data_IF_054170574370
#
_entry.id   IF_054170574370
#
_cell.length_a   1.000
_cell.length_b   1.000
_cell.length_c   1.000
_cell.angle_alpha   90.00
_cell.angle_beta   90.00
_cell.angle_gamma   90.00
#
_symmetry.space_group_name_H-M   'P 1'
#
loop_
_entity.id
_entity.type
_entity.pdbx_description
1 polymer ?
#
# COMPACT_ATOMS: atom_id res chain seq x y z
N UNK A 1 4.40 -8.35 -19.23
CA UNK A 1 6.07 -7.92 -19.41
C UNK A 1 6.16 -7.68 -17.77
N UNK A 2 7.01 -7.91 -17.66
CA UNK A 2 7.93 -7.33 -16.42
C UNK A 2 8.49 -6.04 -15.69
N UNK A 3 8.50 -6.29 -14.59
CA UNK A 3 8.68 -5.17 -13.57
C UNK A 3 10.33 -4.71 -14.07
N UNK A 4 10.94 -3.23 -14.16
CA UNK A 4 12.17 -2.47 -14.44
C UNK A 4 12.62 -2.15 -12.99
N UNK A 5 13.71 -2.83 -12.71
CA UNK A 5 14.75 -2.38 -11.50
C UNK A 5 15.55 -2.58 -11.90
N UNK A 6 16.37 -1.61 -11.03
CA UNK A 6 17.98 -1.63 -10.71
C UNK A 6 18.27 -3.33 -10.52
N UNK A 7 19.37 -3.53 -11.15
CA UNK A 7 20.07 -4.74 -10.91
C UNK A 7 20.73 -5.08 -9.56
N UNK A 8 21.01 -4.48 -8.96
CA UNK A 8 21.40 -3.77 -7.39
C UNK A 8 20.62 -4.08 -6.27
N UNK A 9 19.13 -3.92 -6.75
CA UNK A 9 18.37 -3.93 -5.50
C UNK A 9 18.23 -4.97 -5.23
N UNK A 10 18.17 -5.25 -3.98
CA UNK A 10 18.32 -6.72 -3.12
C UNK A 10 16.45 -7.48 -3.07
N UNK A 11 15.59 -6.74 -3.48
CA UNK A 11 14.52 -7.39 -3.84
C UNK A 11 14.71 -8.17 -5.47
N UNK A 12 15.77 -8.09 -6.35
CA UNK A 12 15.83 -8.42 -7.38
C UNK A 12 15.94 -10.08 -7.32
N UNK A 13 16.76 -10.01 -6.79
CA UNK A 13 17.62 -11.61 -6.38
C UNK A 13 16.42 -12.53 -5.60
N UNK A 14 15.67 -11.62 -4.76
CA UNK A 14 14.57 -12.65 -4.04
C UNK A 14 13.55 -13.22 -5.00
N UNK A 15 13.15 -12.28 -6.24
CA UNK A 15 12.07 -12.07 -6.74
C UNK A 15 12.25 -12.77 -7.78
N UNK A 16 13.90 -12.99 -8.39
CA UNK A 16 14.39 -14.62 -9.83
C UNK A 16 14.21 -15.41 -8.87
N UNK A 17 14.45 -15.70 -7.64
CA UNK A 17 14.51 -17.10 -6.99
C UNK A 17 12.89 -17.67 -6.66
N UNK A 18 12.01 -16.91 -6.64
CA UNK A 18 10.64 -16.79 -6.73
C UNK A 18 10.03 -17.42 -8.52
N UNK A 19 10.81 -17.32 -9.27
CA UNK A 19 10.92 -17.47 -10.96
C UNK A 19 9.58 -16.11 -11.48
N UNK A 20 10.19 -15.11 -10.80
CA UNK A 20 9.39 -13.57 -10.81
C UNK A 20 10.42 -12.73 -11.88
N UNK A 21 9.57 -12.71 -13.06
CA UNK A 21 10.70 -12.35 -14.59
C UNK A 21 11.34 -10.87 -13.89
N UNK A 22 11.92 -10.21 -13.53
CA UNK A 22 12.64 -8.87 -13.88
C UNK A 22 13.24 -8.64 -15.05
N UNK A 23 13.07 -7.58 -15.67
CA UNK A 23 13.45 -6.57 -16.28
C UNK A 23 14.75 -5.53 -16.03
N UNK A 24 15.41 -5.30 -17.11
CA UNK A 24 16.66 -4.23 -17.02
C UNK A 24 16.33 -3.42 -17.87
N UNK A 25 16.53 -1.99 -17.74
CA UNK A 25 16.95 -0.49 -18.29
C UNK A 25 16.92 -0.81 -19.49
N UNK A 26 18.16 -1.72 -20.04
CA UNK A 26 18.52 -2.26 -21.31
C UNK A 26 17.37 -2.63 -22.39
N UNK A 27 16.85 -3.99 -21.72
CA UNK A 27 15.58 -4.49 -22.40
C UNK A 27 14.54 -3.83 -22.36
N UNK A 28 14.07 -2.86 -21.43
CA UNK A 28 12.74 -2.26 -21.52
C UNK A 28 12.90 -1.00 -22.57
N UNK A 29 14.01 -0.22 -22.84
CA UNK A 29 14.33 0.80 -23.88
C UNK A 29 14.19 0.31 -25.06
N UNK A 30 13.94 -1.11 -25.65
CA UNK A 30 13.29 -1.58 -27.26
C UNK A 30 12.29 -2.07 -26.91
N UNK A 31 11.65 -1.55 -26.45
CA UNK A 31 9.85 -1.83 -27.00
C UNK A 31 9.25 -0.85 -26.95
N UNK A 32 8.46 -0.48 -27.85
CA UNK A 32 7.86 0.31 -28.50
C UNK A 32 6.40 1.03 -27.41
N UNK A 33 6.44 0.32 -26.29
CA UNK A 33 5.55 0.63 -25.20
C UNK A 33 5.78 1.45 -24.18
N UNK A 34 4.87 2.32 -23.75
CA UNK A 34 4.87 3.33 -22.59
C UNK A 34 4.75 2.51 -20.97
N UNK A 35 6.20 2.20 -20.75
CA UNK A 35 5.87 1.77 -18.99
C UNK A 35 4.84 2.71 -18.42
N UNK A 36 4.06 1.85 -17.38
CA UNK A 36 3.46 2.82 -16.26
C UNK A 36 4.76 3.08 -15.07
N UNK A 37 4.73 4.16 -14.95
CA UNK A 37 5.58 4.65 -12.94
C UNK A 37 4.73 4.54 -12.11
N UNK A 38 5.55 3.94 -11.57
CA UNK A 38 4.45 3.58 -10.10
C UNK A 38 5.36 4.14 -8.98
N UNK A 39 5.09 5.21 -8.15
CA UNK A 39 6.13 5.71 -7.20
C UNK A 39 5.73 4.33 -5.57
N UNK A 40 6.85 4.34 -4.81
CA UNK A 40 6.64 3.56 -3.80
C UNK A 40 6.62 4.58 -2.71
N UNK A 41 5.72 5.17 -1.56
CA UNK A 41 6.14 5.99 -1.12
C UNK A 41 6.79 4.84 0.82
N UNK A 42 7.69 4.51 1.22
CA UNK A 42 7.77 3.52 2.00
C UNK A 42 8.22 4.20 3.34
N UNK A 43 7.34 3.65 3.94
CA UNK A 43 7.09 4.59 5.54
C UNK A 43 7.35 3.32 6.19
N UNK A 44 7.88 2.55 5.95
CA UNK A 44 8.17 0.72 6.93
C UNK A 44 9.55 1.42 7.38
N UNK A 45 9.93 0.61 8.37
CA UNK A 45 11.15 0.68 9.54
C UNK A 45 11.99 -0.48 8.48
N UNK A 46 11.21 -1.66 8.03
CA UNK A 46 11.54 -2.99 7.02
C UNK A 46 11.53 -2.74 5.75
N UNK A 47 12.25 -2.14 5.07
CA UNK A 47 12.65 -1.52 3.80
C UNK A 47 12.79 -2.70 3.22
N UNK A 48 13.68 -3.02 2.88
CA UNK A 48 13.94 -4.72 1.65
C UNK A 48 12.33 -5.43 1.95
N UNK A 49 12.09 -5.70 3.12
CA UNK A 49 10.85 -6.86 3.08
C UNK A 49 9.89 -5.90 2.38
N UNK A 50 9.79 -4.32 2.53
CA UNK A 50 8.20 -4.26 1.94
C UNK A 50 8.33 -3.88 0.29
N UNK A 51 9.62 -3.20 -0.11
CA UNK A 51 10.31 -3.50 -1.03
C UNK A 51 9.55 -4.76 -2.24
N UNK A 52 10.37 -6.27 -1.15
CA UNK A 52 10.04 -7.16 -2.18
C UNK A 52 8.51 -7.64 -2.02
N UNK A 53 7.65 -7.49 -0.72
CA UNK A 53 6.27 -7.25 -0.72
C UNK A 53 5.39 -6.55 -2.21
N UNK A 54 5.34 -5.61 -1.93
CA UNK A 54 5.00 -5.00 -3.31
C UNK A 54 5.28 -5.17 -4.69
N UNK A 55 6.53 -5.48 -4.72
CA UNK A 55 7.08 -5.64 -6.31
C UNK A 55 6.60 -7.29 -6.63
N UNK A 56 6.39 -7.85 -5.65
CA UNK A 56 5.67 -8.91 -5.90
C UNK A 56 4.66 -8.97 -6.80
N UNK A 57 3.64 -8.32 -6.19
CA UNK A 57 1.90 -8.10 -6.71
C UNK A 57 2.63 -7.12 -7.77
N UNK A 58 3.40 -6.15 -7.93
CA UNK A 58 3.14 -5.77 -9.20
C UNK A 58 3.85 -6.33 -9.91
N UNK A 59 4.99 -7.10 -9.90
CA UNK A 59 5.27 -7.96 -10.53
C UNK A 59 4.29 -8.81 -11.63
N UNK A 60 3.21 -9.54 -11.24
CA UNK A 60 1.94 -10.38 -11.65
C UNK A 60 1.15 -9.45 -12.79
N UNK A 61 1.51 -9.09 -13.42
CA UNK A 61 0.84 -7.96 -14.92
C UNK A 61 1.47 -8.28 -16.11
N UNK A 62 1.07 -8.35 -17.32
CA UNK A 62 1.84 -8.02 -18.49
C UNK A 62 2.93 -7.28 -18.89
N UNK A 63 1.80 -5.87 -18.10
CA UNK A 63 2.11 -4.37 -18.15
C UNK A 63 4.08 -4.22 -18.03
N UNK A 64 4.61 -3.07 -18.46
CA UNK A 64 5.69 -2.72 -18.33
C UNK A 64 5.40 -2.01 -16.88
N UNK A 65 6.03 -2.09 -15.90
CA UNK A 65 5.97 -1.20 -14.70
C UNK A 65 7.59 -0.56 -13.98
N UNK A 66 7.40 0.43 -14.26
CA UNK A 66 8.99 1.39 -13.46
C UNK A 66 8.46 1.58 -12.58
N UNK A 67 9.48 0.91 -11.26
CA UNK A 67 9.12 1.79 -9.87
C UNK A 67 10.14 2.64 -9.34
N UNK A 68 9.83 3.75 -8.78
CA UNK A 68 10.75 4.82 -7.99
C UNK A 68 10.15 4.31 -6.47
N UNK A 69 11.21 4.26 -5.38
CA UNK A 69 11.15 4.52 -4.17
C UNK A 69 10.95 5.55 -3.58
N UNK A 70 10.16 6.50 -2.86
CA UNK A 70 10.62 7.35 -1.78
C UNK A 70 10.49 7.42 -0.40
N UNK A 71 11.40 7.92 0.31
CA UNK A 71 11.82 7.88 2.14
C UNK A 71 11.58 9.29 2.01
N UNK A 72 10.68 9.37 3.79
CA UNK A 72 10.80 10.77 4.17
C UNK A 72 12.41 11.02 4.45
N UNK A 73 12.96 12.08 4.33
CA UNK A 73 14.01 13.09 4.35
C UNK A 73 14.48 13.23 6.02
N UNK A 74 12.80 14.12 6.89
CA UNK A 74 13.07 14.13 7.98
C UNK A 74 13.03 13.44 8.62
N UNK A 75 13.05 12.06 8.39
CA UNK A 75 13.05 10.91 9.52
C UNK A 75 14.11 10.23 9.38
N UNK A 76 15.03 9.96 10.61
CA UNK A 76 16.36 8.73 10.68
C UNK A 76 15.80 7.60 10.60
N UNK A 77 16.09 7.25 9.63
CA UNK A 77 16.03 5.46 9.43
C UNK A 77 16.48 4.86 9.93
N UNK A 78 16.48 4.24 11.41
CA UNK A 78 17.25 3.17 12.19
C UNK A 78 17.50 1.73 11.86
N UNK A 79 16.79 1.52 10.92
CA UNK A 79 16.74 -0.30 10.61
C UNK A 79 17.18 -0.53 8.67
N UNK A 80 17.50 0.74 8.15
CA UNK A 80 17.67 0.71 7.04
C UNK A 80 19.12 1.21 6.90
N UNK A 81 20.59 0.86 5.82
CA UNK A 81 21.49 0.95 6.01
C UNK A 81 21.39 2.66 4.98
N UNK A 82 22.40 3.66 5.16
CA UNK A 82 21.74 5.01 4.73
C UNK A 82 22.27 5.01 3.04
N UNK A 83 23.41 3.73 2.72
CA UNK A 83 23.83 2.97 1.24
C UNK A 83 22.69 2.39 0.30
N UNK A 84 21.62 2.16 1.06
CA UNK A 84 20.62 1.45 0.48
C UNK A 84 19.64 2.63 0.16
N UNK A 85 19.41 3.40 1.07
CA UNK A 85 18.45 4.91 0.44
C UNK A 85 19.25 5.63 -0.55
N UNK A 86 20.52 5.98 -0.57
CA UNK A 86 21.16 6.43 -1.41
C UNK A 86 21.23 5.92 -2.80
N UNK A 87 21.17 4.76 -3.21
CA UNK A 87 21.64 4.32 -4.37
C UNK A 87 20.13 3.54 -4.56
N UNK A 88 18.82 3.36 -3.80
CA UNK A 88 17.70 3.13 -4.49
C UNK A 88 16.47 3.66 -4.05
N UNK A 89 16.70 4.78 -3.46
CA UNK A 89 15.58 5.82 -2.81
C UNK A 89 15.98 7.35 -3.44
N UNK A 90 14.50 7.62 -3.74
CA UNK A 90 14.66 9.44 -4.24
C UNK A 90 13.98 10.00 -3.07
N UNK A 91 14.11 11.29 -2.85
CA UNK A 91 13.86 12.50 -2.52
C UNK A 91 12.52 13.25 -2.57
N UNK A 92 11.97 13.98 -2.21
CA UNK A 92 10.58 14.62 -2.19
C UNK A 92 11.37 15.41 -3.77
N UNK A 93 12.45 16.07 -3.47
CA UNK A 93 13.17 17.34 -4.15
C UNK A 93 13.58 16.21 -5.85
N UNK A 94 14.24 14.78 -5.42
CA UNK A 94 13.97 14.48 -6.76
C UNK A 94 13.06 14.18 -7.58
N UNK A 95 11.84 14.09 -6.84
CA UNK A 95 10.68 13.44 -7.77
C UNK A 95 9.33 14.62 -7.84
N UNK A 96 9.73 15.70 -7.33
CA UNK A 96 8.66 16.88 -7.52
C UNK A 96 7.74 17.21 -8.83
N UNK A 97 8.93 17.50 -9.75
CA UNK A 97 8.69 17.49 -11.35
C UNK A 97 8.11 16.84 -11.89
N UNK A 98 8.48 15.28 -11.53
CA UNK A 98 8.27 14.19 -12.18
C UNK A 98 6.37 13.82 -12.05
N UNK A 99 5.85 13.10 -12.86
CA UNK A 99 4.44 12.49 -12.95
C UNK A 99 4.45 11.05 -13.29
N UNK A 100 3.50 10.42 -12.47
CA UNK A 100 3.49 8.87 -11.96
C UNK A 100 2.00 8.32 -12.66
N UNK A 101 1.80 7.31 -13.11
CA UNK A 101 0.36 6.83 -12.96
C UNK A 101 0.01 6.40 -11.75
N UNK A 102 0.80 5.72 -10.85
CA UNK A 102 0.32 5.22 -9.32
C UNK A 102 0.89 5.44 -8.31
N UNK A 103 0.87 5.85 -7.62
CA UNK A 103 1.63 6.29 -5.90
C UNK A 103 0.99 4.91 -4.96
N UNK A 104 1.63 4.28 -4.48
CA UNK A 104 1.58 3.71 -3.06
C UNK A 104 1.91 4.13 -2.08
N UNK A 105 1.14 4.76 -1.07
CA UNK A 105 1.35 5.19 0.62
C UNK A 105 1.30 4.16 1.44
N UNK A 106 3.10 3.35 1.81
CA UNK A 106 2.72 2.33 2.57
C UNK A 106 2.42 2.39 4.46
N UNK A 107 2.16 1.37 5.14
CA UNK A 107 1.81 1.74 6.63
C UNK A 107 3.05 2.10 7.37
N UNK A 108 2.98 2.37 8.76
CA UNK A 108 3.90 3.06 9.31
C UNK A 108 4.04 2.57 10.62
N UNK A 109 4.25 2.17 11.62
CA UNK A 109 4.56 1.60 13.07
C UNK A 109 4.43 3.11 14.11
N UNK A 110 3.36 4.05 14.07
CA UNK A 110 3.46 4.93 14.30
C UNK A 110 1.84 5.31 14.44
N UNK A 111 0.69 4.67 15.36
CA UNK A 111 -0.59 4.44 15.13
C UNK A 111 -1.00 5.23 16.28
N UNK A 112 -0.22 4.97 17.47
CA UNK A 112 -0.38 5.86 18.60
C UNK A 112 -0.05 7.15 18.78
N UNK A 113 0.76 7.70 17.99
CA UNK A 113 1.24 8.90 17.89
C UNK A 113 0.08 9.86 17.28
N UNK A 114 -0.94 10.54 17.60
CA UNK A 114 -1.46 11.64 16.54
C UNK A 114 -0.13 12.47 15.47
N UNK A 115 -0.97 13.00 14.71
CA UNK A 115 -0.64 12.51 13.01
C UNK A 115 0.29 13.84 13.05
N UNK A 116 0.15 15.10 13.67
CA UNK A 116 0.62 15.71 13.87
C UNK A 116 2.10 15.63 14.53
N UNK A 117 2.41 14.84 15.49
CA UNK A 117 3.21 14.44 16.01
C UNK A 117 4.55 13.58 15.61
N UNK A 118 4.03 13.32 14.56
CA UNK A 118 5.00 12.30 13.54
C UNK A 118 5.74 13.20 12.78
N UNK A 119 7.40 12.77 13.26
CA UNK A 119 8.68 13.75 12.88
C UNK A 119 8.22 13.88 11.26
N UNK A 120 7.77 13.77 10.22
CA UNK A 120 7.80 13.29 9.10
C UNK A 120 6.52 14.07 8.27
N UNK A 121 5.73 14.06 9.47
CA UNK A 121 4.08 14.81 9.16
C UNK A 121 4.31 15.96 8.12
N UNK A 122 4.44 16.87 8.03
CA UNK A 122 4.78 18.08 7.44
C UNK A 122 5.19 17.77 5.93
N UNK A 123 6.59 16.64 5.67
CA UNK A 123 7.21 16.17 4.22
C UNK A 123 5.97 15.40 3.85
N UNK A 124 5.22 14.58 4.37
CA UNK A 124 4.03 13.85 3.73
C UNK A 124 2.93 14.54 3.51
N UNK A 125 2.56 15.37 4.30
CA UNK A 125 1.58 16.20 3.87
C UNK A 125 1.65 17.23 2.44
N UNK A 126 3.04 17.35 2.14
CA UNK A 126 3.62 17.86 0.95
C UNK A 126 3.70 16.89 -0.34
N UNK A 127 3.63 16.09 0.17
CA UNK A 127 3.72 14.60 -0.95
C UNK A 127 1.95 14.28 -1.24
N UNK A 128 1.34 14.60 -0.29
CA UNK A 128 -0.53 14.27 0.07
C UNK A 128 -0.84 15.39 -1.45
N UNK A 129 -0.18 16.43 -1.12
CA UNK A 129 -1.13 17.62 -1.99
C UNK A 129 -0.11 17.62 -3.50
N UNK A 130 0.99 17.19 -3.78
CA UNK A 130 1.40 17.51 -4.54
C UNK A 130 1.14 16.03 -5.60
N UNK A 131 0.48 14.46 -4.94
CA UNK A 131 -0.06 13.89 -5.81
C UNK A 131 -1.39 13.93 -6.44
N UNK A 132 -2.24 15.32 -5.73
CA UNK A 132 -3.09 15.51 -6.10
C UNK A 132 -2.96 15.77 -7.83
N UNK A 133 -1.99 16.23 -8.19
CA UNK A 133 -2.24 16.85 -9.20
C UNK A 133 -0.74 16.20 -10.13
N UNK A 134 -0.11 14.88 -9.62
CA UNK A 134 1.31 14.46 -10.26
C UNK A 134 1.39 13.49 -10.37
N UNK A 135 -0.38 12.80 -9.82
CA UNK A 135 0.11 11.30 -9.66
C UNK A 135 -2.08 10.81 -10.25
N UNK A 136 -2.02 10.16 -11.07
CA UNK A 136 -3.21 9.38 -11.47
C UNK A 136 -3.92 8.50 -10.66
N UNK A 137 -3.71 7.82 -9.51
CA UNK A 137 -4.51 6.86 -8.56
C UNK A 137 -3.37 6.44 -7.50
N UNK A 138 -3.99 7.26 -6.38
CA UNK A 138 -3.09 6.75 -4.84
C UNK A 138 -3.32 5.41 -4.55
N UNK A 139 -2.86 4.25 -4.01
CA UNK A 139 -3.36 3.35 -3.60
C UNK A 139 -2.61 3.45 -1.83
N UNK A 140 -3.45 3.91 -0.68
CA UNK A 140 -3.25 3.92 0.84
C UNK A 140 -3.30 2.74 1.63
N UNK A 141 -2.01 2.21 2.12
CA UNK A 141 -2.35 0.99 3.27
C UNK A 141 -2.35 1.29 4.55
N UNK A 142 -3.33 0.36 5.13
CA UNK A 142 -3.11 0.36 6.52
C UNK A 142 -3.02 2.10 7.33
N UNK A 143 -1.49 1.93 8.08
CA UNK A 143 -1.88 3.60 8.40
C UNK A 143 -1.54 4.74 7.61
N UNK A 144 -0.93 4.58 6.27
CA UNK A 144 -0.93 5.50 5.13
C UNK A 144 -2.25 5.67 4.88
N UNK A 145 -3.65 4.74 4.96
CA UNK A 145 -4.67 5.02 4.57
C UNK A 145 -5.41 6.05 5.78
N UNK A 146 -4.95 5.62 6.86
CA UNK A 146 -5.48 6.60 8.08
C UNK A 146 -4.84 7.81 8.25
N UNK A 147 -3.86 8.09 7.61
CA UNK A 147 -3.14 9.51 7.34
C UNK A 147 -3.54 10.33 6.25
N UNK A 148 -3.90 9.38 4.91
CA UNK A 148 -4.65 10.19 3.91
C UNK A 148 -5.92 10.49 4.05
N UNK A 149 -6.54 9.81 4.68
CA UNK A 149 -8.11 10.43 5.34
C UNK A 149 -7.95 11.72 6.21
N UNK A 150 -7.04 11.28 7.17
CA UNK A 150 -7.04 12.54 7.79
C UNK A 150 -6.67 13.83 7.59
N UNK A 151 -5.83 13.56 6.46
CA UNK A 151 -5.29 14.84 5.36
C UNK A 151 -6.45 15.33 4.47
N UNK A 152 -6.77 14.58 3.91
CA UNK A 152 -8.16 14.90 2.76
C UNK A 152 -9.50 15.35 3.45
N UNK A 153 -9.82 14.89 4.07
CA UNK A 153 -10.95 14.86 5.10
C UNK A 153 -11.57 14.96 6.16
N UNK A 154 -10.30 15.05 7.31
CA UNK A 154 -10.52 15.39 8.44
C UNK A 154 -10.51 14.67 9.75
N UNK A 155 -10.80 13.32 8.32
CA UNK A 155 -11.23 12.07 9.10
C UNK A 155 -10.61 11.29 10.71
N UNK A 156 -10.57 11.49 11.75
CA UNK A 156 -9.82 11.00 12.63
C UNK A 156 -9.62 9.27 12.64
N UNK A 157 -8.34 9.10 13.45
CA UNK A 157 -8.40 7.64 13.77
C UNK A 157 -9.29 7.15 15.13
N UNK A 158 -9.52 6.65 15.39
CA UNK A 158 -10.16 5.72 17.10
C UNK A 158 -8.84 4.63 17.30
N UNK A 159 -8.44 4.56 18.69
CA UNK A 159 -7.59 3.52 19.36
C UNK A 159 -8.81 2.27 19.63
N UNK A 160 -8.48 1.06 19.25
CA UNK A 160 -8.55 0.03 19.74
C UNK A 160 -8.65 -0.31 20.81
N UNK A 161 -8.92 -1.00 21.45
CA UNK A 161 -8.97 -1.87 23.09
C UNK A 161 -7.46 -2.61 23.12
N UNK A 162 -7.64 -3.22 21.95
CA UNK A 162 -6.55 -4.77 21.81
C UNK A 162 -5.85 -4.40 20.42
N UNK A 163 -4.82 -4.73 20.09
CA UNK A 163 -4.37 -4.79 18.64
C UNK A 163 -5.22 -6.09 17.95
N UNK A 164 -5.70 -5.53 16.78
CA UNK A 164 -6.29 -6.58 15.56
C UNK A 164 -5.79 -7.13 15.16
N UNK A 165 -4.69 -8.09 15.57
CA UNK A 165 -3.66 -8.60 14.81
C UNK A 165 -4.29 -10.36 14.25
N UNK A 166 -4.23 -11.15 12.97
CA UNK A 166 -4.65 -11.98 12.48
C UNK A 166 -5.37 -11.80 10.68
N UNK A 167 -6.11 -12.75 10.47
CA UNK A 167 -6.80 -13.25 9.28
C UNK A 167 -8.33 -13.11 9.79
N UNK A 168 -8.74 -12.44 8.62
CA UNK A 168 -10.19 -11.81 9.09
C UNK A 168 -10.92 -11.99 7.52
N UNK A 169 -11.98 -12.34 7.91
CA UNK A 169 -13.44 -12.45 7.01
C UNK A 169 -13.46 -11.06 6.29
N UNK A 170 -13.73 -10.52 5.05
CA UNK A 170 -14.15 -9.62 4.13
C UNK A 170 -15.50 -10.04 3.16
N UNK A 171 -16.11 -9.15 3.68
CA UNK A 171 -17.13 -9.72 2.84
C UNK A 171 -17.40 -8.08 1.42
N UNK A 172 -17.19 -8.44 0.46
CA UNK A 172 -17.33 -7.69 -1.07
C UNK A 172 -18.82 -6.65 -0.97
N UNK A 173 -18.62 -5.70 -0.25
CA UNK A 173 -19.96 -4.56 -0.88
C UNK A 173 -19.92 -3.94 -1.90
N UNK A 174 -19.11 -3.77 -2.86
CA UNK A 174 -19.12 -3.49 -4.28
C UNK A 174 -18.90 -4.38 -5.17
N UNK A 175 -19.58 -5.46 -5.27
CA UNK A 175 -19.40 -5.97 -6.46
C UNK A 175 -19.29 -5.80 -8.48
N UNK A 176 -20.30 -4.74 -8.02
CA UNK A 176 -19.69 -4.01 -9.34
C UNK A 176 -18.39 -2.81 -9.49
N UNK A 177 -17.72 -2.60 -8.78
CA UNK A 177 -16.61 -1.91 -8.29
C UNK A 177 -15.39 -3.18 -9.11
N UNK A 178 -14.72 -2.24 -10.14
CA UNK A 178 -13.53 -2.63 -10.66
C UNK A 178 -12.48 -3.48 -9.95
N UNK A 179 -12.30 -2.62 -8.79
CA UNK A 179 -11.27 -3.38 -8.13
C UNK A 179 -11.77 -4.49 -6.96
N UNK A 180 -12.74 -5.22 -7.26
CA UNK A 180 -13.09 -6.55 -7.11
C UNK A 180 -13.69 -7.46 -8.65
N UNK A 181 -13.37 -7.11 -9.10
CA UNK A 181 -13.40 -7.97 -10.42
C UNK A 181 -12.47 -9.17 -10.15
N UNK A 182 -13.47 -10.13 -10.30
CA UNK A 182 -13.00 -12.03 -10.11
C UNK A 182 -13.00 -12.04 -8.70
N UNK A 183 -13.33 -11.49 -7.84
CA UNK A 183 -13.61 -11.67 -5.88
C UNK A 183 -14.72 -12.33 -5.93
N UNK A 184 -14.59 -13.56 -5.15
CA UNK A 184 -15.60 -14.10 -4.84
C UNK A 184 -16.82 -12.87 -3.98
N UNK A 185 -17.49 -13.34 -3.10
CA UNK A 185 -18.32 -12.56 -2.42
C UNK A 185 -18.30 -11.97 -0.65
N UNK A 186 -16.58 -13.06 -0.18
CA UNK A 186 -16.04 -12.90 0.47
C UNK A 186 -14.59 -13.40 0.45
N UNK A 187 -13.21 -12.81 1.23
CA UNK A 187 -12.04 -12.85 0.61
C UNK A 187 -11.86 -12.55 2.22
N UNK A 188 -10.16 -13.33 2.32
CA UNK A 188 -9.79 -13.47 3.56
C UNK A 188 -8.53 -12.15 3.57
N UNK A 189 -7.54 -11.49 4.64
CA UNK A 189 -7.05 -10.38 4.34
C UNK A 189 -6.74 -10.29 6.11
N UNK A 190 -4.92 -10.44 5.81
CA UNK A 190 -4.27 -10.10 7.35
C UNK A 190 -4.61 -8.81 7.62
N UNK A 191 -4.67 -8.39 9.09
CA UNK A 191 -4.55 -7.14 9.63
C UNK A 191 -3.78 -7.13 10.84
N UNK A 192 -3.21 -5.85 11.13
CA UNK A 192 -2.15 -6.03 12.28
C UNK A 192 -2.08 -4.15 12.79
N UNK A 193 -3.20 -3.88 13.46
CA UNK A 193 -3.15 -2.63 14.22
C UNK A 193 -3.66 -1.96 15.18
N UNK A 194 -3.34 -0.85 15.80
CA UNK A 194 -4.01 -0.34 17.25
C UNK A 194 -5.26 0.46 16.66
N UNK A 195 -5.11 0.56 15.69
CA UNK A 195 -6.24 2.27 15.15
C UNK A 195 -7.57 1.73 14.31
N UNK A 196 -8.63 2.25 13.80
CA UNK A 196 -9.66 2.21 13.19
C UNK A 196 -10.09 3.15 12.42
N UNK A 197 -10.79 3.75 11.93
CA UNK A 197 -11.18 4.29 10.84
C UNK A 197 -12.72 4.14 11.38
N UNK A 198 -13.57 5.55 11.75
CA UNK A 198 -15.03 5.05 12.17
C UNK A 198 -15.50 5.04 10.79
N UNK A 199 -16.75 4.46 10.32
CA UNK A 199 -17.54 4.03 9.40
C UNK A 199 -18.08 5.31 9.23
N UNK A 200 -18.82 5.59 9.85
CA UNK A 200 -19.64 6.91 10.24
C UNK A 200 -19.18 8.39 9.92
N UNK A 201 -17.91 8.76 10.37
CA UNK A 201 -16.78 9.73 9.57
C UNK A 201 -16.57 9.67 7.97
N UNK A 202 -16.48 8.54 7.59
CA UNK A 202 -16.13 8.46 6.02
C UNK A 202 -17.48 8.80 5.50
N UNK A 203 -18.64 8.48 5.87
CA UNK A 203 -19.93 8.52 5.09
C UNK A 203 -20.94 9.88 4.90
N UNK A 204 -20.13 10.61 6.17
CA UNK A 204 -20.57 12.21 6.63
C UNK A 204 -19.48 13.03 6.35
N UNK A 205 -18.13 12.54 6.22
CA UNK A 205 -17.07 13.77 5.56
C UNK A 205 -16.85 13.34 4.01
N UNK A 206 -17.07 12.35 3.34
CA UNK A 206 -16.72 11.83 2.24
C UNK A 206 -17.26 11.30 1.43
N UNK A 207 -17.06 11.67 -0.14
CA UNK A 207 -17.81 11.06 -1.01
C UNK A 207 -17.47 9.19 -1.35
N UNK A 208 -16.37 9.03 -0.59
CA UNK A 208 -15.63 7.80 -0.56
C UNK A 208 -16.63 6.70 -0.66
N UNK A 209 -16.72 5.47 -1.42
CA UNK A 209 -17.88 4.03 -1.47
C UNK A 209 -16.88 2.94 -0.75
N UNK A 210 -17.51 2.33 0.14
CA UNK A 210 -17.45 0.97 1.06
C UNK A 210 -17.09 0.09 -0.08
N UNK A 211 -16.30 -0.30 -0.02
CA UNK A 211 -15.80 -1.50 -1.45
C UNK A 211 -15.75 -2.74 -0.99
N UNK A 212 -15.22 -2.87 0.94
CA UNK A 212 -14.67 -4.19 1.08
C UNK A 212 -14.90 -4.02 2.96
N UNK A 213 -15.81 -4.74 3.30
CA UNK A 213 -15.83 -4.27 5.24
C UNK A 213 -15.79 -6.06 5.63
N UNK A 214 -15.13 -6.04 6.97
CA UNK A 214 -15.47 -7.25 8.00
C UNK A 214 -16.15 -7.45 9.08
N UNK A 215 -16.91 -7.78 9.66
CA UNK A 215 -17.34 -7.90 10.48
C UNK A 215 -16.64 -7.46 12.16
N UNK A 216 -15.62 -8.28 12.34
CA UNK A 216 -14.62 -7.86 12.99
C UNK A 216 -13.60 -6.68 13.21
N UNK A 217 -13.16 -6.32 11.55
CA UNK A 217 -12.19 -5.53 11.18
C UNK A 217 -12.86 -4.06 10.92
N UNK A 218 -14.20 -3.86 10.28
CA UNK A 218 -14.88 -2.81 10.32
C UNK A 218 -14.46 -2.37 8.99
N UNK A 219 -14.20 -1.86 8.39
CA UNK A 219 -13.72 -0.77 6.91
C UNK A 219 -12.32 -1.69 6.66
N UNK A 220 -12.67 -2.42 5.27
CA UNK A 220 -10.97 -3.32 4.75
C UNK A 220 -10.76 -2.21 3.47
N UNK A 221 -11.25 -1.98 2.85
CA UNK A 221 -11.64 -1.30 1.26
C UNK A 221 -12.49 -0.05 1.07
N UNK A 222 -12.35 1.07 0.71
CA UNK A 222 -13.11 2.26 0.68
C UNK A 222 -11.98 2.78 -0.65
N UNK A 223 -12.91 3.76 -1.86
CA UNK A 223 -12.07 4.30 -2.58
C UNK A 223 -13.51 5.50 -3.30
N UNK A 224 -12.78 6.17 -3.63
CA UNK A 224 -13.07 7.34 -4.81
C UNK A 224 -13.92 6.51 -5.76
N UNK A 225 -15.18 7.13 -6.29
CA UNK A 225 -15.94 6.97 -7.45
C UNK A 225 -14.81 6.69 -8.21
N UNK A 226 -13.89 7.16 -8.89
CA UNK A 226 -13.50 7.40 -9.77
C UNK A 226 -12.15 6.45 -9.52
N UNK A 227 -11.49 6.10 -8.09
CA UNK A 227 -10.44 4.70 -8.56
C UNK A 227 -8.96 6.16 -8.13
N UNK A 228 -9.28 7.26 -8.03
CA UNK A 228 -7.98 8.13 -7.99
C UNK A 228 -7.49 7.93 -6.46
N UNK A 229 -8.53 7.67 -5.22
CA UNK A 229 -7.80 7.65 -4.58
C UNK A 229 -8.19 6.24 -3.79
N UNK A 230 -7.38 5.08 -3.54
CA UNK A 230 -7.76 3.85 -2.80
C UNK A 230 -7.06 3.52 -1.85
N UNK A 231 -7.80 3.47 -0.66
CA UNK A 231 -7.60 2.54 1.17
C UNK A 231 -8.12 1.66 1.26
N UNK A 232 -6.76 1.08 1.61
CA UNK A 232 -6.56 -0.79 2.31
C UNK A 232 -6.29 -0.48 3.72
N UNK A 233 -6.75 -1.13 4.75
CA UNK A 233 -6.61 -0.98 6.15
C UNK A 233 -6.34 -2.40 6.39
N UNK A 234 -6.42 -3.10 5.50
CA UNK A 234 -5.23 -4.99 5.50
C UNK A 234 -4.22 -5.29 4.74
N UNK A 235 -3.34 -5.79 5.05
CA UNK A 235 -2.55 -6.35 4.48
C UNK A 235 -2.44 -7.30 3.53
N UNK A 236 -3.08 -6.75 2.67
CA UNK A 236 -3.14 -7.71 1.36
C UNK A 236 -1.37 -8.03 0.83
N UNK A 237 -0.52 -7.47 0.74
CA UNK A 237 0.76 -7.16 0.51
C UNK A 237 1.61 -7.97 1.78
N UNK A 238 1.46 -8.43 2.62
CA UNK A 238 2.16 -9.42 3.55
C UNK A 238 2.78 -10.48 3.22
N UNK A 239 3.46 -10.90 3.71
CA UNK A 239 4.45 -12.39 3.71
C UNK A 239 3.50 -13.18 4.78
N UNK A 240 3.47 -14.43 3.80
CA UNK A 240 3.20 -15.37 5.02
C UNK A 240 3.71 -15.45 6.55
N UNK A 241 4.78 -15.54 6.51
CA UNK A 241 5.61 -15.04 7.86
C UNK A 241 6.04 -13.74 9.13
N UNK A 242 5.22 -12.45 8.20
CA UNK A 242 5.24 -11.29 8.15
C UNK A 242 4.36 -11.24 9.67
N UNK A 243 3.34 -11.49 10.11
CA UNK A 243 2.74 -11.29 11.24
C UNK A 243 3.18 -12.48 12.49
N UNK A 244 3.79 -13.92 11.84
CA UNK A 244 4.54 -14.15 12.91
C UNK A 244 5.60 -13.68 13.28
N UNK A 245 6.18 -12.99 12.35
CA UNK A 245 7.81 -11.92 12.63
C UNK A 245 7.00 -10.81 14.23
N UNK A 246 6.41 -10.39 13.56
CA UNK A 246 5.67 -8.93 14.51
C UNK A 246 5.27 -9.55 15.88
N UNK A 247 4.42 -11.17 16.29
CA UNK A 247 4.00 -11.64 17.17
C UNK A 247 5.39 -11.82 17.66
N UNK A 248 6.23 -12.75 17.18
CA UNK A 248 7.46 -13.19 18.04
C UNK A 248 8.78 -11.90 18.52
N UNK A 249 8.53 -10.41 17.89
CA UNK A 249 9.24 -9.56 18.01
C UNK A 249 8.37 -8.90 19.44
N UNK A 250 7.33 -8.79 19.39
CA UNK A 250 6.73 -7.72 20.74
C UNK A 250 6.35 -8.92 21.67
N UNK A 251 6.80 -10.31 21.40
CA UNK A 251 6.76 -11.33 22.84
C UNK A 251 8.12 -11.31 22.93
N UNK A 252 9.13 -10.65 22.40
CA UNK A 252 10.29 -10.88 22.64
C UNK A 252 10.94 -8.80 23.78
N UNK A 253 9.78 -8.46 23.19
CA UNK A 253 9.77 -6.94 24.12
C UNK A 253 9.33 -7.25 25.48
N UNK A 254 8.72 -8.85 26.08
CA UNK A 254 7.93 -8.42 26.67
C UNK A 254 6.78 -7.60 26.80
N UNK A 255 5.82 -7.46 25.77
CA UNK A 255 4.63 -6.64 25.40
C UNK A 255 3.23 -7.71 25.50
N UNK A 256 3.23 -8.97 25.62
CA UNK A 256 2.47 -9.81 26.20
C UNK A 256 1.72 -9.17 24.95
N UNK A 257 1.65 -10.14 23.83
CA UNK A 257 0.65 -9.55 22.76
C UNK A 257 -0.28 -11.10 22.70
N UNK A 258 -1.72 -10.85 22.10
CA UNK A 258 -2.09 -12.18 21.44
C UNK A 258 -2.22 -12.53 20.56
N UNK A 259 -1.93 -14.24 20.59
CA UNK A 259 -1.81 -15.03 19.26
C UNK A 259 -2.57 -14.43 17.63
N UNK A 260 -2.17 -14.05 16.35
CA UNK A 260 -2.77 -13.55 15.67
C UNK A 260 -3.97 -14.70 15.45
N UNK A 261 -4.97 -13.93 15.23
CA UNK A 261 -6.01 -14.94 15.22
C UNK A 261 -6.25 -15.45 13.49
N UNK A 262 -6.62 -16.31 13.52
CA UNK A 262 -6.99 -17.60 12.32
C UNK A 262 -5.34 -17.65 11.45
N UNK A 263 -4.01 -17.46 12.22
CA UNK A 263 -3.09 -17.21 11.73
C UNK A 263 -1.90 -18.62 11.33
N UNK A 264 -2.25 -18.86 12.66
CA UNK A 264 -1.42 -20.47 12.67
C UNK A 264 -2.48 -21.55 12.61
N UNK A 265 -2.09 -22.58 12.95
CA UNK A 265 -3.00 -23.86 12.92
C UNK A 265 -3.18 -24.12 14.03
N UNK A 266 -4.68 -24.09 14.04
CA UNK A 266 -5.07 -24.17 15.41
C UNK A 266 -5.41 -22.98 16.52
N UNK A 267 -4.95 -22.10 16.06
CA UNK A 267 -4.21 -20.87 17.10
C UNK A 267 -2.90 -20.60 17.94
N UNK A 268 -2.19 -21.88 17.43
CA UNK A 268 -0.86 -22.50 18.33
C UNK A 268 0.33 -21.61 17.32
N UNK A 269 0.99 -20.95 18.07
CA UNK A 269 1.95 -19.94 17.77
C UNK A 269 3.21 -21.35 17.38
N UNK A 270 2.89 -22.48 17.68
CA UNK A 270 4.28 -23.31 17.72
C UNK A 270 4.17 -23.85 16.43
N UNK A 271 3.47 -23.37 15.29
CA UNK A 271 2.80 -24.47 14.35
C UNK A 271 3.08 -23.10 13.17
N UNK A 272 3.57 -23.92 11.74
CA UNK A 272 4.05 -22.71 10.59
C UNK A 272 2.61 -22.07 10.00
N UNK A 273 2.74 -20.71 9.83
CA UNK A 273 1.32 -20.16 9.64
C UNK A 273 0.73 -20.70 8.35
N UNK A 274 -0.59 -20.45 7.91
CA UNK A 274 -1.23 -20.83 6.60
C UNK A 274 -1.32 -19.66 5.29
N UNK A 275 -0.88 -18.88 4.22
CA UNK A 275 -1.22 -17.93 3.55
C UNK A 275 -2.70 -18.68 3.25
N UNK A 276 -3.14 -17.20 3.35
CA UNK A 276 -4.58 -17.64 2.53
C UNK A 276 -5.48 -16.98 2.13
N UNK A 277 -5.00 -15.51 1.84
CA UNK A 277 -4.98 -14.53 1.17
C UNK A 277 -4.35 -14.21 -0.29
N UNK A 278 -3.33 -14.83 -0.51
CA UNK A 278 -2.58 -14.68 -1.61
C UNK A 278 -3.71 -14.64 -2.75
N UNK A 279 -4.66 -15.38 -3.14
CA UNK A 279 -5.44 -14.61 -4.27
C UNK A 279 -5.70 -13.52 -3.94
N UNK A 280 -6.43 -13.28 -3.16
CA UNK A 280 -7.23 -12.05 -2.99
C UNK A 280 -5.98 -10.49 -3.63
N UNK A 281 -4.93 -10.40 -2.48
CA UNK A 281 -3.81 -10.03 -2.67
C UNK A 281 -3.52 -9.71 -4.58
N UNK A 282 -3.13 -10.62 -5.07
CA UNK A 282 -3.08 -11.05 -6.35
C UNK A 282 -3.92 -10.18 -7.17
N UNK A 283 -5.12 -10.32 -7.02
CA UNK A 283 -6.61 -10.02 -7.64
C UNK A 283 -6.86 -8.86 -7.55
N UNK A 284 -6.42 -7.73 -6.24
CA UNK A 284 -6.57 -6.82 -5.90
C UNK A 284 -5.77 -5.68 -6.95
N UNK A 285 -4.25 -6.48 -6.22
CA UNK A 285 -3.20 -5.14 -6.90
C UNK A 285 -3.11 -5.51 -8.73
N UNK A 286 -3.80 -6.56 -9.27
CA UNK A 286 -3.58 -6.66 -10.53
C UNK A 286 -5.11 -5.80 -11.04
N UNK A 287 -6.14 -5.46 -10.33
CA UNK A 287 -7.33 -4.65 -11.10
C UNK A 287 -6.78 -3.52 -10.56
N UNK A 288 -6.51 -3.17 -9.63
CA UNK A 288 -6.21 -1.64 -9.41
C UNK A 288 -4.76 -1.41 -10.49
N UNK A 289 -4.15 -1.90 -10.59
CA UNK A 289 -3.17 -1.56 -11.49
C UNK A 289 -4.00 -1.16 -13.26
N UNK A 290 -4.68 -2.98 -13.30
CA UNK A 290 -5.08 -2.55 -14.48
C UNK A 290 -6.51 -1.40 -14.87
N UNK A 291 -7.47 -1.23 -13.84
CA UNK A 291 -8.53 -0.59 -13.78
C UNK A 291 -8.46 0.56 -13.31
N UNK A 292 -7.74 0.73 -12.58
CA UNK A 292 -7.81 2.41 -11.75
C UNK A 292 -6.13 3.47 -12.10
N UNK A 293 -5.34 2.45 -12.95
CA UNK A 293 -4.00 2.88 -13.25
C UNK A 293 -4.23 3.14 -14.71
N UNK A 294 -3.85 1.87 -15.49
CA UNK A 294 -3.83 1.47 -16.52
C UNK A 294 -4.39 2.31 -17.91
N UNK A 295 -5.54 1.77 -17.40
CA UNK A 295 -7.07 1.88 -18.20
C UNK A 295 -7.59 3.43 -18.38
N UNK A 296 -7.12 4.23 -17.24
CA UNK A 296 -7.56 5.75 -16.88
C UNK A 296 -6.51 6.63 -17.05
N UNK A 297 -5.31 6.10 -17.09
CA UNK A 297 -3.90 7.01 -16.87
C UNK A 297 -4.00 7.87 -18.80
N UNK A 298 -3.71 9.05 -18.68
CA UNK A 298 -4.04 9.98 -19.82
C UNK A 298 -2.47 9.32 -20.64
N UNK A 299 -2.09 9.10 -21.88
CA UNK A 299 -1.21 8.79 -22.38
C UNK A 299 0.48 9.80 -21.95
N UNK A 300 -0.08 11.31 -21.86
CA UNK A 300 0.80 12.10 -21.39
C UNK A 300 0.35 12.72 -19.87
N UNK A 301 1.14 12.26 -19.57
CA UNK A 301 1.08 12.69 -17.61
C UNK A 301 1.00 13.79 -17.39
N UNK A 302 1.50 14.64 -18.23
CA UNK A 302 1.36 16.01 -17.80
C UNK A 302 0.24 16.79 -18.06
N UNK A 303 -0.51 16.13 -18.73
CA UNK A 303 -2.37 16.32 -18.93
C UNK A 303 -3.05 16.43 -17.18
N UNK A 304 -2.64 15.70 -16.69
CA UNK A 304 -2.99 15.70 -14.91
C UNK A 304 -2.81 16.92 -14.68
N UNK A 305 -2.10 17.84 -14.73
CA UNK A 305 -1.88 19.22 -14.28
C UNK A 305 -3.80 19.79 -15.18
N UNK A 306 -3.87 19.76 -16.43
CA UNK A 306 -5.13 20.32 -16.63
C UNK A 306 -6.78 19.94 -15.89
N UNK A 307 -6.71 19.04 -15.50
CA UNK A 307 -7.73 17.91 -15.02
C UNK A 307 -8.15 18.03 -13.37
N UNK A 308 -8.26 19.83 -12.67
CA UNK A 308 -8.10 20.29 -11.95
C UNK A 308 -9.44 20.44 -11.55
N UNK A 309 -10.43 20.10 -12.56
CA UNK A 309 -11.80 20.62 -12.29
C UNK A 309 -12.57 19.30 -11.89
N UNK A 310 -11.45 18.21 -11.47
CA UNK A 310 -12.34 16.81 -10.47
C UNK A 310 -12.01 17.39 -8.97
N UNK A 311 -10.94 17.75 -8.55
CA UNK A 311 -11.19 18.28 -6.91
C UNK A 311 -11.28 19.84 -6.40
N UNK A 312 -12.18 20.14 -7.44
CA UNK A 312 -12.89 21.29 -7.15
C UNK A 312 -14.61 21.30 -6.70
N UNK A 313 -14.75 19.82 -5.94
CA UNK A 313 -16.12 19.87 -4.91
C UNK A 313 -15.59 19.44 -3.73
N UNK A 314 -14.34 20.39 -2.74
CA UNK A 314 -14.29 19.97 -1.39
C UNK A 314 -14.95 21.68 -0.99
#
# INVERSE_FOLDING_TARGET
>A
MPITLDKKLPAVDILRSENIFVMDDVRATHQDIRPMNVLILNLMPTKVATETQLLRLLANTPLQINVDFLYMTSHESKNTAAEHLESFYKTFEDIKDNYYDGLIVTGAPVEKMDFEEVDYWEELTQVFEWSKRHVFSTLHLCWGAQAGLYHRYGIQKVELCDKLSGIYDQAVVRPDSLLMRGFDDRFLAPHSRYTDIPLKEVLEKSNLQVIAQGNEVGLSIIASPDMREVYSFGHLEYDRDTLAKEYHRDVKAGLDPDVPKNYFDGDDASTEPRIRWNLAATTFFSNWINYAVYQETPYRLEELEKDISFYGYL
#
